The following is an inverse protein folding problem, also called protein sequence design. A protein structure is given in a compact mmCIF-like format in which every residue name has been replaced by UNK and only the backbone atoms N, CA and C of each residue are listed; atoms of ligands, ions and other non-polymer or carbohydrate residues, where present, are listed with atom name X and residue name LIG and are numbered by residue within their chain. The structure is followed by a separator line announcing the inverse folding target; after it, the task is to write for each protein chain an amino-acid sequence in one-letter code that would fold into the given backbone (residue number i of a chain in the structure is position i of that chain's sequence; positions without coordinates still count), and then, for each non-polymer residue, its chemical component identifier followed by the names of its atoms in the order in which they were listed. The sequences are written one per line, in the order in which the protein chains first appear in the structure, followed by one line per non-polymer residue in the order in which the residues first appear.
data_IF_107532336757
#
_entry.id   IF_107532336757
#
_cell.length_a   1.000
_cell.length_b   1.000
_cell.length_c   1.000
_cell.angle_alpha   90.00
_cell.angle_beta   90.00
_cell.angle_gamma   90.00
#
_symmetry.space_group_name_H-M   'P 1'
#
loop_
_entity.id
_entity.type
_entity.pdbx_description
1 polymer ?
#
# COMPACT_ATOMS: atom_id res chain seq x y z
N UNK A 1 -4.16 -0.45 -36.87
CA UNK A 1 -4.00 -0.06 -35.99
C UNK A 1 -3.21 -0.10 -35.04
N UNK A 2 -2.90 -0.14 -34.98
CA UNK A 2 -2.63 -0.24 -33.80
C UNK A 2 -3.18 -0.25 -32.87
N UNK A 3 -3.12 -0.57 -32.86
CA UNK A 3 -3.62 -1.09 -31.94
C UNK A 3 -3.35 -0.76 -30.66
N UNK A 4 -3.05 -0.58 -30.54
CA UNK A 4 -2.60 -0.08 -29.86
C UNK A 4 -3.29 -0.59 -28.38
N UNK A 5 -2.74 -1.23 -28.06
CA UNK A 5 -3.32 -2.20 -27.03
C UNK A 5 -3.92 -1.27 -26.56
N UNK A 6 -5.19 -1.49 -25.62
CA UNK A 6 -5.77 -0.56 -25.15
C UNK A 6 -4.84 -0.57 -24.17
N UNK A 7 -5.35 0.83 -24.41
CA UNK A 7 -4.62 1.26 -22.96
C UNK A 7 -4.92 1.17 -21.45
N UNK A 8 -4.15 1.06 -20.67
CA UNK A 8 -4.35 0.85 -19.26
C UNK A 8 -4.54 2.18 -18.89
N UNK A 9 -5.39 2.90 -18.07
CA UNK A 9 -5.46 3.55 -16.91
C UNK A 9 -4.53 4.35 -16.72
N UNK A 10 -3.41 3.47 -15.65
CA UNK A 10 -2.31 3.33 -14.96
C UNK A 10 -1.31 4.25 -16.50
N UNK A 11 -1.59 3.77 -17.12
CA UNK A 11 -0.26 4.47 -18.67
C UNK A 11 -0.96 6.12 -18.87
N UNK A 12 -1.97 6.04 -18.93
CA UNK A 12 -2.86 7.22 -19.62
C UNK A 12 -2.71 8.00 -18.85
N UNK A 13 -2.99 7.54 -17.67
CA UNK A 13 -3.00 8.57 -16.33
C UNK A 13 -1.87 8.76 -15.43
N UNK A 14 -0.85 7.95 -15.73
CA UNK A 14 0.87 8.24 -15.50
C UNK A 14 0.86 8.50 -13.84
N UNK A 15 0.03 7.07 -13.63
CA UNK A 15 -0.05 7.21 -11.94
C UNK A 15 1.73 7.43 -11.23
N UNK A 16 1.32 7.82 -10.15
CA UNK A 16 2.84 7.99 -9.76
C UNK A 16 2.48 6.66 -8.40
N UNK A 17 4.24 6.34 -8.23
CA UNK A 17 4.53 5.07 -6.99
C UNK A 17 5.40 5.83 -5.91
N UNK A 18 4.75 4.81 -4.59
CA UNK A 18 5.62 5.18 -3.79
C UNK A 18 5.58 3.76 -3.03
N UNK A 19 7.06 3.32 -2.65
CA UNK A 19 7.52 2.27 -2.11
C UNK A 19 7.86 2.29 -0.70
N UNK A 20 7.38 1.64 0.36
CA UNK A 20 8.09 1.39 1.85
C UNK A 20 8.55 0.48 2.21
N UNK A 21 9.83 -0.22 2.39
CA UNK A 21 10.18 -1.16 3.22
C UNK A 21 10.41 -1.37 4.59
N UNK A 22 9.55 -1.81 5.70
CA UNK A 22 9.16 -1.51 7.07
C UNK A 22 9.91 -3.11 7.48
N UNK A 23 10.91 -2.87 8.28
CA UNK A 23 11.51 -4.05 9.46
C UNK A 23 10.61 -4.24 10.03
N UNK A 24 10.09 -5.55 10.13
CA UNK A 24 9.47 -5.84 11.21
C UNK A 24 8.90 -7.44 11.13
N UNK A 25 9.36 -8.30 12.37
CA UNK A 25 9.14 -9.29 12.36
C UNK A 25 7.45 -9.82 12.48
N UNK A 26 7.16 -9.30 12.58
CA UNK A 26 5.25 -9.33 12.20
C UNK A 26 4.69 -8.60 11.11
N UNK A 27 5.17 -8.99 9.83
CA UNK A 27 4.80 -8.27 9.34
C UNK A 27 3.49 -8.74 8.68
N UNK A 28 3.05 -10.10 8.26
CA UNK A 28 2.17 -10.98 8.07
C UNK A 28 0.78 -10.20 8.92
N UNK A 29 1.06 -10.48 10.52
CA UNK A 29 0.18 -9.85 11.52
C UNK A 29 -0.52 -8.79 11.06
N UNK A 30 0.33 -7.74 11.04
CA UNK A 30 0.00 -6.23 10.75
C UNK A 30 -0.64 -5.66 9.47
N UNK A 31 -0.73 -6.71 8.29
CA UNK A 31 -0.92 -6.83 6.80
C UNK A 31 -2.27 -7.24 7.09
N UNK A 32 -2.43 -8.51 7.58
CA UNK A 32 -3.84 -9.27 8.21
C UNK A 32 -4.82 -8.01 8.46
N UNK A 33 -4.41 -7.54 9.98
CA UNK A 33 -4.67 -6.52 11.06
C UNK A 33 -5.63 -5.39 9.98
N UNK A 34 -4.33 -5.34 9.00
CA UNK A 34 -5.53 -3.81 8.29
C UNK A 34 -6.12 -4.34 7.45
N UNK A 35 -5.74 -5.33 6.44
CA UNK A 35 -6.84 -6.01 5.90
C UNK A 35 -8.62 -6.17 6.15
N UNK A 36 -8.42 -6.89 7.51
CA UNK A 36 -10.23 -7.34 8.22
C UNK A 36 -10.67 -5.67 8.23
N UNK A 37 -9.56 -4.86 8.82
CA UNK A 37 -10.26 -3.00 9.50
C UNK A 37 -10.69 -2.73 8.09
N UNK A 38 -9.97 -2.65 7.10
CA UNK A 38 -10.12 -2.11 5.27
C UNK A 38 -11.62 -3.01 4.77
N UNK A 39 -11.20 -4.20 5.07
CA UNK A 39 -12.41 -5.15 4.75
C UNK A 39 -14.08 -4.75 4.34
N UNK A 40 -14.18 -3.81 5.59
CA UNK A 40 -15.64 -3.77 6.02
C UNK A 40 -16.09 -2.41 5.06
N UNK A 41 -15.08 -1.55 4.79
CA UNK A 41 -15.38 -0.72 3.35
C UNK A 41 -15.16 -0.68 2.24
N UNK A 42 -13.88 -1.34 1.85
CA UNK A 42 -13.53 -1.58 0.37
C UNK A 42 -13.21 -3.21 -0.10
N UNK A 43 -13.11 -3.88 -1.18
CA UNK A 43 -13.20 -4.70 -1.74
C UNK A 43 -11.41 -5.31 -1.48
N UNK A 44 -11.31 -5.69 -0.29
CA UNK A 44 -9.63 -5.97 0.11
C UNK A 44 -9.77 -7.66 -0.09
N UNK A 45 -8.52 -8.23 -0.98
CA UNK A 45 -8.25 -8.95 -1.34
C UNK A 45 -6.78 -9.47 -0.55
N UNK A 46 -6.77 -10.38 0.41
CA UNK A 46 -5.35 -10.87 0.70
C UNK A 46 -5.78 -12.06 1.17
N UNK A 47 -4.57 -12.84 1.20
CA UNK A 47 -3.67 -13.70 2.11
C UNK A 47 -2.96 -13.65 3.25
N UNK A 48 -2.28 -14.79 3.40
CA UNK A 48 -1.05 -14.60 4.95
C UNK A 48 0.14 -14.13 3.81
N UNK A 49 0.76 -13.86 2.63
CA UNK A 49 1.55 -13.38 1.92
C UNK A 49 1.17 -11.82 1.65
N UNK A 50 0.46 -11.35 0.68
CA UNK A 50 0.37 -10.33 0.53
C UNK A 50 -1.34 -9.85 0.39
N UNK A 51 -1.26 -8.68 0.25
CA UNK A 51 -2.83 -7.95 0.48
C UNK A 51 -2.73 -6.35 -0.64
N UNK A 52 -4.44 -6.70 -1.22
CA UNK A 52 -4.39 -5.95 -2.12
C UNK A 52 -5.57 -4.73 -1.59
N UNK A 53 -5.48 -3.25 -1.65
CA UNK A 53 -6.10 -2.53 -0.83
C UNK A 53 -7.03 -1.11 -1.55
N UNK A 54 -7.46 -1.60 -2.56
CA UNK A 54 -8.43 -0.55 -3.53
C UNK A 54 -9.09 1.06 -2.74
N UNK A 55 -8.33 1.86 -2.96
CA UNK A 55 -8.67 2.91 -1.70
C UNK A 55 -9.12 4.14 -2.58
N UNK A 56 -9.94 5.22 -1.85
CA UNK A 56 -10.58 6.27 -2.92
C UNK A 56 -9.41 6.82 -3.50
N UNK A 57 -8.34 7.21 -2.83
CA UNK A 57 -7.20 8.08 -3.08
C UNK A 57 -6.37 7.01 -4.25
N UNK A 58 -6.49 6.03 -4.44
CA UNK A 58 -5.35 5.21 -4.94
C UNK A 58 -5.61 3.46 -4.66
N UNK A 59 -4.17 2.81 -5.11
CA UNK A 59 -4.35 1.61 -4.68
C UNK A 59 -3.19 1.13 -3.65
N UNK A 60 -3.03 0.49 -2.94
CA UNK A 60 -1.92 -0.06 -1.82
C UNK A 60 -2.09 -1.28 -2.33
N UNK A 61 -0.96 -2.01 -2.33
CA UNK A 61 -0.38 -3.17 -2.03
C UNK A 61 0.82 -3.80 -1.41
N UNK A 62 0.40 -5.29 -0.47
CA UNK A 62 1.62 -5.19 0.52
C UNK A 62 1.99 -6.43 0.11
N UNK A 63 3.56 -6.85 0.66
CA UNK A 63 3.83 -8.06 0.68
C UNK A 63 4.62 -8.25 1.93
N UNK A 64 3.99 -9.45 2.56
CA UNK A 64 4.58 -9.58 3.95
C UNK A 64 5.60 -10.59 3.84
N UNK A 65 7.00 -10.17 4.37
CA UNK A 65 8.04 -11.01 4.65
C UNK A 65 8.73 -11.81 5.89
N UNK A 66 9.18 -12.34 5.88
CA UNK A 66 9.61 -12.91 7.67
C UNK A 66 10.02 -11.83 8.60
N UNK A 67 10.70 -11.04 8.18
CA UNK A 67 11.66 -9.44 8.24
C UNK A 67 11.27 -8.42 8.32
N UNK A 68 10.16 -8.32 7.37
CA UNK A 68 9.63 -6.72 6.73
C UNK A 68 8.25 -6.29 5.99
N UNK A 69 7.82 -5.81 5.77
CA UNK A 69 6.42 -5.45 5.57
C UNK A 69 6.33 -4.67 3.72
N UNK A 70 6.58 -4.88 2.62
CA UNK A 70 6.79 -4.31 1.61
C UNK A 70 5.30 -3.28 1.40
N UNK A 71 5.20 -2.41 1.01
CA UNK A 71 4.15 -1.57 0.54
C UNK A 71 4.34 -0.54 -0.14
N UNK A 72 3.50 -0.56 -1.01
CA UNK A 72 3.22 0.10 -2.59
C UNK A 72 2.17 0.88 -2.59
N UNK A 73 2.75 2.00 -2.97
CA UNK A 73 0.81 2.79 -2.55
C UNK A 73 0.96 3.59 -4.05
N UNK A 74 -0.11 3.44 -4.96
CA UNK A 74 -0.54 4.55 -6.21
C UNK A 74 -1.08 5.35 -6.45
N UNK A 75 -1.21 6.39 -7.03
CA UNK A 75 -2.19 7.37 -7.19
C UNK A 75 -1.99 8.63 -8.17
N UNK A 76 -2.86 8.83 -8.79
CA UNK A 76 -2.34 9.92 -9.65
C UNK A 76 -1.61 11.21 -9.47
N UNK A 77 -1.70 11.43 -7.91
CA UNK A 77 -0.86 12.48 -8.29
C UNK A 77 0.06 12.72 -7.02
N UNK A 78 0.52 13.60 -6.76
CA UNK A 78 1.48 14.06 -5.32
C UNK A 78 0.84 14.19 -4.31
N UNK A 79 -0.32 14.90 -4.42
CA UNK A 79 -0.90 14.83 -3.20
C UNK A 79 -2.00 13.81 -2.43
N UNK A 80 -2.29 13.23 -3.72
CA UNK A 80 -2.90 11.56 -2.96
C UNK A 80 -2.09 10.54 -3.06
N UNK A 81 -0.84 10.78 -3.03
CA UNK A 81 0.15 9.99 -2.96
C UNK A 81 0.39 10.01 -1.68
N UNK A 82 1.00 11.58 -1.07
CA UNK A 82 1.40 11.60 0.13
C UNK A 82 0.17 11.40 1.06
N UNK A 83 -1.21 11.68 0.75
CA UNK A 83 -2.36 11.27 1.57
C UNK A 83 -2.67 9.84 1.49
N UNK A 84 -2.23 9.08 0.90
CA UNK A 84 -2.30 7.38 1.25
C UNK A 84 -0.97 7.04 2.08
N UNK A 85 0.36 7.57 1.72
CA UNK A 85 1.43 7.36 2.54
C UNK A 85 1.06 7.31 3.98
N UNK A 86 0.20 8.70 4.12
CA UNK A 86 0.02 8.88 5.54
C UNK A 86 -1.16 8.57 6.35
N UNK A 87 -1.84 7.91 5.35
CA UNK A 87 -3.25 6.80 5.99
C UNK A 87 -2.24 5.59 6.15
N UNK A 88 -1.70 4.68 5.46
CA UNK A 88 -1.26 3.62 5.24
C UNK A 88 -0.35 3.71 6.99
N UNK A 89 -0.10 4.63 6.89
CA UNK A 89 1.47 4.68 8.13
C UNK A 89 0.65 4.51 9.54
N UNK A 90 -0.24 5.66 9.40
CA UNK A 90 -1.13 5.97 10.62
C UNK A 90 -2.18 4.80 11.06
N UNK A 91 -2.03 3.99 10.30
CA UNK A 91 -2.85 2.70 10.23
C UNK A 91 -2.43 1.42 10.90
N UNK A 92 -1.03 1.40 10.26
CA UNK A 92 -0.09 0.60 10.63
C UNK A 92 0.51 0.60 12.28
N UNK A 93 0.67 2.09 12.44
CA UNK A 93 1.29 2.43 13.11
C UNK A 93 0.35 1.73 14.86
N UNK A 94 -0.74 1.80 14.66
CA UNK A 94 -1.63 1.65 15.42
C UNK A 94 -1.67 -0.03 15.61
N UNK A 95 -1.70 -0.78 14.71
CA UNK A 95 -1.70 -2.15 15.53
C UNK A 95 -0.12 -2.04 15.85
N UNK A 96 0.86 -1.60 15.12
CA UNK A 96 2.06 -1.65 15.93
C UNK A 96 2.69 -1.22 17.12
N UNK A 97 1.83 -0.57 17.59
CA UNK A 97 2.31 0.44 18.92
C UNK A 97 3.36 -0.19 19.68
N UNK A 98 3.34 -1.65 20.06
CA UNK A 98 4.33 -2.03 20.78
C UNK A 98 5.77 -2.04 20.02
N UNK A 99 5.97 -2.07 19.45
CA UNK A 99 7.39 -1.84 18.32
C UNK A 99 7.65 -0.61 18.50
N UNK A 100 6.72 0.17 19.10
CA UNK A 100 6.82 1.88 18.70
C UNK A 100 6.40 2.41 17.05
N UNK A 101 7.52 3.16 16.97
CA UNK A 101 7.20 3.98 15.91
C UNK A 101 8.38 3.24 14.64
N UNK A 102 7.29 2.50 13.96
CA UNK A 102 7.78 2.19 12.19
C UNK A 102 8.39 2.86 11.77
N UNK A 103 9.62 2.85 10.50
CA UNK A 103 10.18 3.31 9.89
C UNK A 103 9.38 3.02 8.36
N UNK A 104 8.95 3.88 7.36
CA UNK A 104 8.68 3.56 6.33
C UNK A 104 9.88 3.99 5.29
N UNK A 105 10.97 5.09 5.49
CA UNK A 105 11.52 5.64 4.40
C UNK A 105 10.67 5.79 3.13
N UNK A 106 9.71 6.01 3.08
CA UNK A 106 8.99 6.15 1.34
C UNK A 106 9.84 6.91 0.19
N UNK A 107 9.96 6.07 -0.51
CA UNK A 107 10.75 6.44 -1.92
C UNK A 107 9.83 6.49 -3.42
N UNK A 108 9.76 7.36 -3.62
CA UNK A 108 8.67 7.79 -4.98
C UNK A 108 9.13 8.24 -5.96
N UNK A 109 8.22 6.77 -7.23
CA UNK A 109 8.83 7.24 -8.47
C UNK A 109 7.88 7.51 -9.35
N UNK A 110 8.15 8.49 -9.55
CA UNK A 110 7.23 8.79 -11.03
C UNK A 110 7.11 8.46 -12.27
#
# INVERSE_FOLDING_TARGET
MTPQRPSRPSEEQATMESHARVATDKAARYMIQLAKHWSHKFDVRYDEASAHFPLPLGLCRMTAHADSLDITVEAVDQEGLARLEDVVAKHLDRFAFREGELKYGWTREA
#
